data_IF_230055909572
#
_entry.id   IF_230055909572
#
_cell.length_a   1.000
_cell.length_b   1.000
_cell.length_c   1.000
_cell.angle_alpha   90.00
_cell.angle_beta   90.00
_cell.angle_gamma   90.00
#
_symmetry.space_group_name_H-M   'P 1'
#
loop_
_entity.id
_entity.type
_entity.pdbx_description
1 polymer ?
#
# COMPACT_ATOMS: atom_id res chain seq x y z
N UNK A 1 -83.61 -46.78 -16.00
CA UNK A 1 -84.01 -45.17 -15.93
C UNK A 1 -83.83 -44.95 -14.53
N UNK A 2 -82.51 -44.81 -14.63
CA UNK A 2 -81.76 -43.48 -13.78
C UNK A 2 -82.01 -42.85 -12.80
N UNK A 3 -81.02 -42.48 -11.91
CA UNK A 3 -81.26 -42.09 -10.41
C UNK A 3 -79.68 -41.81 -10.41
N UNK A 4 -79.42 -40.23 -10.76
CA UNK A 4 -78.22 -39.78 -10.96
C UNK A 4 -77.73 -38.96 -9.22
N UNK A 5 -76.53 -38.88 -9.09
CA UNK A 5 -75.67 -38.43 -7.72
C UNK A 5 -75.72 -36.78 -7.63
N UNK A 6 -75.82 -36.18 -6.16
CA UNK A 6 -75.85 -35.42 -5.96
C UNK A 6 -74.35 -35.16 -5.46
N UNK A 7 -73.46 -33.65 -6.10
CA UNK A 7 -72.45 -33.05 -5.72
C UNK A 7 -72.84 -31.44 -5.84
N UNK A 8 -72.30 -30.95 -4.56
CA UNK A 8 -72.42 -29.33 -4.41
C UNK A 8 -71.33 -28.69 -5.32
N UNK A 9 -71.91 -27.64 -5.75
CA UNK A 9 -70.94 -26.77 -6.32
C UNK A 9 -70.79 -25.20 -5.48
N UNK A 10 -69.65 -24.89 -5.13
CA UNK A 10 -69.26 -24.04 -4.56
C UNK A 10 -69.38 -22.70 -5.40
N UNK A 11 -70.04 -21.64 -4.66
CA UNK A 11 -70.58 -20.41 -5.11
C UNK A 11 -68.92 -19.50 -5.64
N UNK A 12 -68.48 -19.35 -6.36
CA UNK A 12 -67.42 -18.63 -6.82
C UNK A 12 -67.73 -17.03 -6.69
N UNK A 13 -67.87 -15.88 -5.40
CA UNK A 13 -68.54 -14.39 -5.84
C UNK A 13 -66.91 -14.18 -6.38
N UNK A 14 -66.95 -13.57 -7.79
CA UNK A 14 -65.92 -12.76 -8.47
C UNK A 14 -66.48 -11.01 -8.06
N UNK A 15 -65.60 -10.69 -7.16
CA UNK A 15 -65.20 -9.12 -6.65
C UNK A 15 -64.49 -8.17 -7.99
N UNK A 16 -65.14 -7.64 -9.21
CA UNK A 16 -64.41 -6.55 -10.18
C UNK A 16 -64.53 -5.89 -9.27
N UNK A 17 -63.20 -5.58 -8.53
CA UNK A 17 -62.37 -4.59 -8.47
C UNK A 17 -62.46 -3.63 -10.00
N UNK A 18 -62.54 -2.36 -9.84
CA UNK A 18 -62.73 -1.56 -10.85
C UNK A 18 -61.46 -1.25 -11.56
N UNK A 19 -60.84 -1.27 -12.42
CA UNK A 19 -59.19 -1.19 -12.85
C UNK A 19 -58.55 0.40 -12.60
N UNK A 20 -59.90 1.51 -12.14
CA UNK A 20 -59.58 2.59 -11.88
C UNK A 20 -58.62 3.05 -10.69
N UNK A 21 -58.79 1.95 -10.15
CA UNK A 21 -58.57 2.00 -8.31
C UNK A 21 -57.44 1.38 -8.39
N UNK A 22 -56.67 0.31 -8.96
CA UNK A 22 -55.20 -0.42 -9.13
C UNK A 22 -54.16 0.55 -9.76
N UNK A 23 -54.46 1.25 -10.68
CA UNK A 23 -53.76 2.48 -11.94
C UNK A 23 -53.12 3.52 -10.67
N UNK A 24 -54.25 4.40 -9.73
CA UNK A 24 -53.69 5.39 -8.60
C UNK A 24 -53.00 5.23 -7.56
N UNK A 25 -53.13 2.93 -6.69
CA UNK A 25 -52.26 2.89 -6.07
C UNK A 25 -50.82 2.52 -6.56
N UNK A 26 -50.54 2.24 -7.69
CA UNK A 26 -49.18 1.97 -8.54
C UNK A 26 -48.34 3.30 -8.52
N UNK A 27 -49.48 4.65 -9.57
CA UNK A 27 -48.66 5.85 -9.72
C UNK A 27 -48.36 6.41 -8.35
N UNK A 28 -48.80 6.29 -7.27
CA UNK A 28 -48.70 6.90 -6.06
C UNK A 28 -47.76 5.72 -5.12
N UNK A 29 -47.44 5.00 -5.61
CA UNK A 29 -46.27 3.66 -4.66
C UNK A 29 -45.02 4.08 -5.86
N UNK A 30 -44.90 4.46 -7.22
CA UNK A 30 -43.89 4.86 -7.71
C UNK A 30 -43.49 6.11 -7.76
N UNK A 31 -44.34 7.29 -7.27
CA UNK A 31 -43.93 8.70 -7.07
C UNK A 31 -43.64 8.55 -5.55
N UNK A 32 -43.41 8.10 -4.84
CA UNK A 32 -43.13 7.60 -3.27
C UNK A 32 -41.90 7.01 -2.83
N UNK A 33 -40.99 6.15 -4.01
CA UNK A 33 -39.57 6.12 -3.93
C UNK A 33 -38.87 7.31 -4.53
N UNK A 34 -39.48 7.86 -5.68
CA UNK A 34 -38.67 9.27 -5.70
C UNK A 34 -38.05 10.75 -5.47
N UNK A 35 -39.40 10.70 -3.99
CA UNK A 35 -39.22 11.73 -3.58
C UNK A 35 -38.54 11.27 -1.92
N UNK A 36 -37.56 10.56 -1.78
CA UNK A 36 -37.15 10.13 0.20
C UNK A 36 -35.66 10.31 0.03
N UNK A 37 -35.04 10.95 -1.22
CA UNK A 37 -33.60 11.25 -0.78
C UNK A 37 -33.39 12.87 -0.76
N UNK A 38 -34.23 13.66 0.44
CA UNK A 38 -33.92 14.91 0.70
C UNK A 38 -32.56 15.31 0.63
N UNK A 39 -31.64 14.22 1.52
CA UNK A 39 -30.18 14.80 1.49
C UNK A 39 -28.94 13.99 0.53
N UNK A 40 -28.51 14.61 -0.38
CA UNK A 40 -27.74 14.28 -1.50
C UNK A 40 -26.32 13.60 -0.29
N UNK A 41 -26.05 13.01 -0.53
CA UNK A 41 -24.77 12.58 0.06
C UNK A 41 -23.72 13.19 -0.11
N UNK A 42 -22.48 13.36 1.08
CA UNK A 42 -21.70 14.01 1.39
C UNK A 42 -20.31 13.03 1.32
N UNK A 43 -19.17 12.74 1.23
CA UNK A 43 -17.65 12.04 1.28
C UNK A 43 -16.87 13.46 1.39
N UNK A 44 -16.00 13.66 2.75
CA UNK A 44 -15.17 13.80 3.14
C UNK A 44 -13.93 13.33 3.64
N UNK A 45 -12.92 13.64 3.02
CA UNK A 45 -11.64 13.29 3.56
C UNK A 45 -10.33 14.13 3.09
N UNK A 46 -9.11 13.44 2.91
CA UNK A 46 -7.67 13.54 3.36
C UNK A 46 -7.34 12.61 2.16
N UNK A 47 -6.03 13.54 1.47
CA UNK A 47 -5.08 13.07 1.38
C UNK A 47 -3.55 13.54 1.66
N UNK A 48 -2.72 12.84 2.05
CA UNK A 48 -1.40 13.32 2.74
C UNK A 48 -0.54 12.32 2.37
N UNK A 49 0.80 13.27 2.47
CA UNK A 49 2.17 12.63 2.03
C UNK A 49 2.32 13.04 4.11
N UNK A 50 2.96 11.88 4.37
CA UNK A 50 3.19 11.02 5.30
C UNK A 50 5.44 10.97 5.07
N UNK A 51 5.72 11.70 5.45
CA UNK A 51 7.11 11.95 5.21
C UNK A 51 8.50 11.34 5.64
N UNK A 52 7.48 10.98 7.05
CA UNK A 52 8.66 10.00 7.60
C UNK A 52 7.93 8.44 7.23
N UNK A 53 7.52 8.22 6.86
CA UNK A 53 7.00 6.81 6.25
C UNK A 53 6.34 5.77 7.52
N UNK A 54 6.09 6.66 8.42
CA UNK A 54 5.65 5.82 9.38
C UNK A 54 4.06 5.70 9.92
N UNK A 55 3.48 5.89 8.81
CA UNK A 55 1.77 6.29 9.22
C UNK A 55 1.36 6.69 10.75
N UNK A 56 1.91 7.44 11.00
CA UNK A 56 1.43 8.55 12.14
C UNK A 56 0.78 9.44 11.73
N UNK A 57 -0.61 10.08 11.79
CA UNK A 57 -1.49 10.66 11.40
C UNK A 57 -0.79 12.35 11.97
N UNK A 58 -0.34 12.23 13.05
CA UNK A 58 -0.05 13.54 13.69
C UNK A 58 1.37 14.21 12.39
N UNK A 59 2.14 13.38 11.93
CA UNK A 59 2.95 14.43 11.01
C UNK A 59 2.81 14.14 9.51
N UNK A 60 1.19 14.16 9.46
CA UNK A 60 1.04 14.23 8.00
C UNK A 60 0.50 15.60 7.43
N UNK A 61 1.67 15.90 6.22
CA UNK A 61 1.53 17.06 5.69
C UNK A 61 0.83 17.37 4.12
N UNK A 62 -0.58 18.28 3.86
CA UNK A 62 -0.72 18.01 2.20
C UNK A 62 0.16 17.62 1.18
N UNK A 63 -0.27 17.31 0.41
CA UNK A 63 1.26 16.87 -1.08
C UNK A 63 0.92 18.70 -1.51
N UNK A 64 2.10 18.81 -1.99
CA UNK A 64 2.34 20.45 -3.12
C UNK A 64 1.19 20.41 -4.10
N UNK A 65 0.89 19.25 -4.77
CA UNK A 65 0.35 18.79 -5.88
C UNK A 65 -1.24 18.10 -5.40
N UNK A 66 -2.29 18.75 -6.12
CA UNK A 66 -3.24 18.02 -6.10
C UNK A 66 -3.98 16.66 -6.21
N UNK A 67 -3.96 16.04 -5.02
CA UNK A 67 -4.18 14.68 -5.48
C UNK A 67 -5.71 14.48 -6.70
N UNK A 68 -6.00 13.62 -6.84
CA UNK A 68 -7.10 13.55 -7.85
C UNK A 68 -7.75 11.79 -6.73
N UNK A 69 -9.00 11.95 -6.58
CA UNK A 69 -9.55 11.29 -5.81
C UNK A 69 -11.10 10.83 -6.52
N UNK A 70 -11.44 9.66 -6.34
CA UNK A 70 -12.46 9.15 -7.30
C UNK A 70 -13.32 8.34 -6.23
N UNK A 71 -14.70 8.22 -6.49
CA UNK A 71 -15.77 7.78 -5.78
C UNK A 71 -16.71 6.44 -6.72
N UNK A 72 -16.55 5.25 -6.63
CA UNK A 72 -17.48 4.37 -7.26
C UNK A 72 -18.66 3.57 -6.63
N UNK A 73 -19.64 3.64 -7.10
CA UNK A 73 -21.08 2.75 -6.33
C UNK A 73 -20.60 0.75 -6.57
N UNK A 74 -20.26 0.20 -5.88
CA UNK A 74 -19.97 -1.22 -6.32
C UNK A 74 -18.73 -1.05 -7.41
N UNK A 75 -19.21 -1.48 -8.48
CA UNK A 75 -17.68 -1.91 -9.78
C UNK A 75 -18.29 -0.03 -10.76
N UNK A 76 -19.15 0.39 -10.36
CA UNK A 76 -19.75 1.69 -11.00
C UNK A 76 -19.01 3.28 -10.88
N UNK A 77 -18.35 3.57 -12.04
CA UNK A 77 -17.50 4.80 -11.09
C UNK A 77 -18.69 5.96 -11.68
N UNK A 78 -18.62 6.49 -10.28
CA UNK A 78 -19.84 7.74 -10.38
C UNK A 78 -19.07 9.34 -10.80
N UNK A 79 -17.74 9.32 -9.87
CA UNK A 79 -16.95 10.96 -10.56
C UNK A 79 -15.82 11.00 -9.71
N UNK A 80 -15.00 11.86 -10.03
CA UNK A 80 -13.90 12.65 -9.50
C UNK A 80 -13.69 14.02 -8.59
N UNK A 81 -12.68 14.03 -7.78
CA UNK A 81 -12.88 15.41 -7.33
C UNK A 81 -11.35 15.33 -7.09
N UNK A 82 -10.78 16.82 -6.86
CA UNK A 82 -9.27 17.13 -6.61
C UNK A 82 -9.13 17.85 -5.17
N UNK A 83 -8.16 17.11 -4.57
CA UNK A 83 -7.61 17.86 -2.96
C UNK A 83 -7.65 19.47 -3.32
N UNK A 84 -7.75 20.30 -2.03
CA UNK A 84 -7.31 21.29 -2.23
C UNK A 84 -5.98 21.73 -1.42
N UNK A 85 -5.82 22.60 -1.16
CA UNK A 85 -4.20 23.09 -0.60
C UNK A 85 -4.17 22.77 0.72
N UNK A 86 -4.89 22.21 1.15
CA UNK A 86 -5.12 21.66 3.04
C UNK A 86 -4.46 20.18 2.75
N UNK A 87 -4.88 19.60 1.05
CA UNK A 87 -5.02 18.24 1.44
C UNK A 87 -6.74 17.71 1.37
N UNK A 88 -7.27 18.25 1.21
CA UNK A 88 -8.63 17.64 1.83
C UNK A 88 -9.90 17.90 0.68
N UNK A 89 -10.64 16.82 0.78
CA UNK A 89 -11.35 16.99 -0.86
C UNK A 89 -12.98 16.55 -0.32
N UNK A 90 -13.93 16.74 -0.93
CA UNK A 90 -15.64 16.88 -0.50
C UNK A 90 -16.30 16.49 -2.02
N UNK A 91 -16.77 15.37 -1.92
CA UNK A 91 -17.83 14.80 -3.39
C UNK A 91 -19.14 15.60 -2.55
N UNK A 92 -19.97 15.78 -3.27
CA UNK A 92 -21.14 16.43 -2.68
C UNK A 92 -22.22 15.81 -4.00
N UNK A 93 -23.27 16.52 -3.48
CA UNK A 93 -24.28 15.83 -4.81
C UNK A 93 -24.71 14.16 -4.94
N UNK A 94 -24.26 13.27 -4.53
CA UNK A 94 -24.09 11.83 -4.81
C UNK A 94 -25.60 11.55 -4.56
N UNK A 95 -26.21 11.77 -6.11
CA UNK A 95 -27.77 11.15 -6.37
C UNK A 95 -27.52 9.15 -6.46
N UNK A 96 -28.50 9.32 -5.36
CA UNK A 96 -28.69 8.00 -5.32
C UNK A 96 -27.82 7.23 -3.90
N UNK A 97 -27.49 8.00 -3.11
CA UNK A 97 -26.79 7.77 -2.23
C UNK A 97 -27.58 7.20 -0.87
N UNK A 98 -28.36 6.22 -1.28
CA UNK A 98 -29.24 5.26 -0.26
C UNK A 98 -28.53 4.66 0.56
N UNK A 99 -29.31 4.35 1.58
CA UNK A 99 -28.43 3.96 2.91
C UNK A 99 -28.42 2.12 2.80
N UNK A 100 -28.00 1.72 3.33
CA UNK A 100 -26.69 0.76 3.07
C UNK A 100 -26.00 0.53 1.64
N UNK A 101 -25.88 1.03 0.60
CA UNK A 101 -24.99 0.78 0.00
C UNK A 101 -23.73 0.77 -0.18
N UNK A 102 -22.95 0.19 -0.83
CA UNK A 102 -21.28 0.56 -0.41
C UNK A 102 -20.89 0.84 -1.81
N UNK A 103 -20.37 2.04 -1.31
CA UNK A 103 -18.79 2.66 -2.11
C UNK A 103 -17.37 2.46 -2.00
N UNK A 104 -16.89 2.79 -2.98
CA UNK A 104 -15.44 2.46 -3.04
C UNK A 104 -14.57 4.05 -3.18
N UNK A 105 -13.48 4.54 -2.40
CA UNK A 105 -12.98 5.61 -2.83
C UNK A 105 -11.80 4.99 -2.97
N UNK A 106 -11.10 6.31 -3.82
CA UNK A 106 -9.65 5.73 -4.49
C UNK A 106 -9.19 7.00 -4.61
N UNK A 107 -7.65 6.92 -4.59
CA UNK A 107 -6.67 8.26 -4.74
C UNK A 107 -6.02 7.65 -6.37
N UNK A 108 -5.68 8.54 -7.42
CA UNK A 108 -5.01 8.51 -8.44
C UNK A 108 -3.89 9.08 -7.84
N UNK A 109 -2.81 8.93 -8.37
CA UNK A 109 -1.37 8.70 -7.74
C UNK A 109 -1.07 10.48 -7.42
N UNK A 110 -0.89 10.85 -5.95
CA UNK A 110 -1.28 12.15 -5.42
C UNK A 110 -0.30 12.79 -5.42
N UNK A 111 1.19 12.45 -6.04
CA UNK A 111 2.17 13.32 -6.52
C UNK A 111 3.08 12.11 -7.73
N UNK A 112 2.90 12.89 -8.63
CA UNK A 112 3.90 12.32 -10.09
C UNK A 112 5.07 12.91 -10.26
N UNK A 113 5.98 12.77 -9.16
CA UNK A 113 7.26 13.15 -9.19
C UNK A 113 7.78 13.18 -10.79
N UNK A 114 7.36 14.73 -11.87
CA UNK A 114 7.68 14.67 -13.19
C UNK A 114 9.06 14.56 -13.79
N UNK A 115 8.65 13.53 -14.88
CA UNK A 115 9.74 13.25 -15.49
C UNK A 115 10.52 11.38 -14.58
N UNK A 116 9.62 11.13 -14.08
CA UNK A 116 10.37 9.60 -13.55
C UNK A 116 9.08 8.21 -14.21
N UNK A 117 9.37 8.00 -15.24
CA UNK A 117 8.64 7.11 -15.67
C UNK A 117 9.80 6.13 -15.61
N UNK A 118 8.92 4.52 -15.42
CA UNK A 118 9.37 3.44 -15.42
C UNK A 118 8.49 2.41 -16.12
N UNK A 119 9.04 1.25 -16.21
CA UNK A 119 8.07 0.15 -16.72
C UNK A 119 6.59 -0.19 -16.01
N UNK A 120 7.08 0.27 -14.44
CA UNK A 120 5.83 0.11 -14.08
C UNK A 120 5.05 1.64 -13.82
N UNK A 121 5.19 2.57 -14.25
CA UNK A 121 4.67 4.25 -14.34
C UNK A 121 5.22 5.12 -13.86
N UNK A 122 4.75 6.21 -13.81
CA UNK A 122 5.24 7.63 -13.30
C UNK A 122 5.52 7.91 -11.79
N UNK A 123 6.41 8.35 -11.45
CA UNK A 123 7.03 8.99 -10.36
C UNK A 123 6.46 8.65 -8.62
N UNK A 124 6.07 7.05 -8.64
CA UNK A 124 4.88 7.09 -7.60
C UNK A 124 5.13 6.46 -6.42
N UNK A 125 4.30 7.29 -5.35
CA UNK A 125 4.36 7.39 -3.28
C UNK A 125 3.61 6.04 -3.39
N UNK A 126 4.26 5.79 -2.30
CA UNK A 126 3.28 4.51 -1.73
C UNK A 126 2.46 4.43 -0.37
N UNK A 127 1.20 4.04 -0.65
CA UNK A 127 0.31 3.56 0.64
C UNK A 127 1.07 3.49 1.93
N UNK A 128 0.77 4.41 2.85
CA UNK A 128 1.45 4.08 4.56
C UNK A 128 0.22 4.18 5.10
N UNK A 129 -1.11 4.53 5.16
CA UNK A 129 -1.98 4.71 6.14
C UNK A 129 -3.15 5.14 5.33
N UNK A 130 -4.35 4.71 5.89
CA UNK A 130 -6.09 4.50 5.55
C UNK A 130 -6.92 4.85 6.47
N UNK A 131 -7.84 5.71 6.89
CA UNK A 131 -9.02 5.40 7.58
C UNK A 131 -10.40 5.24 6.71
N UNK A 132 -10.99 4.85 7.08
CA UNK A 132 -12.33 5.04 6.41
C UNK A 132 -13.15 6.33 6.96
N UNK A 133 -12.56 6.60 7.98
CA UNK A 133 -13.30 7.65 8.68
C UNK A 133 -14.47 7.64 9.55
N UNK A 134 -14.91 8.73 10.00
CA UNK A 134 -15.90 8.39 11.18
C UNK A 134 -17.74 8.33 10.55
N UNK A 135 -18.74 7.68 11.21
CA UNK A 135 -19.70 7.37 10.03
C UNK A 135 -20.77 8.18 11.19
N UNK A 136 -21.27 9.38 11.12
CA UNK A 136 -22.31 9.77 11.70
C UNK A 136 -23.88 8.95 12.32
N UNK A 137 -23.63 8.46 12.86
CA UNK A 137 -24.86 7.66 13.53
C UNK A 137 -25.10 6.33 13.69
N UNK A 138 -25.25 5.51 14.86
CA UNK A 138 -26.16 4.35 15.24
C UNK A 138 -25.93 3.20 14.20
N UNK A 139 -25.13 2.94 13.39
CA UNK A 139 -25.05 1.53 13.11
C UNK A 139 -24.10 0.85 13.15
N UNK A 140 -23.53 0.07 13.98
CA UNK A 140 -22.72 -0.89 14.31
C UNK A 140 -22.05 -0.49 12.61
N UNK A 141 -20.77 -0.50 12.31
CA UNK A 141 -20.05 -0.27 11.08
C UNK A 141 -19.84 -1.61 10.25
N UNK A 142 -20.61 -2.04 9.48
CA UNK A 142 -20.04 -3.40 8.94
C UNK A 142 -18.85 -4.01 9.13
N UNK A 143 -18.57 -4.93 9.22
CA UNK A 143 -17.50 -5.38 9.87
C UNK A 143 -16.38 -5.63 8.73
N UNK A 144 -17.04 -5.34 7.25
CA UNK A 144 -16.36 -5.49 5.92
C UNK A 144 -16.32 -4.12 5.42
N UNK A 145 -16.33 -2.74 5.92
CA UNK A 145 -16.21 -1.43 5.45
C UNK A 145 -14.71 -1.09 6.34
N UNK A 146 -13.68 -0.28 5.89
CA UNK A 146 -12.82 -0.08 6.42
C UNK A 146 -11.33 0.25 5.23
N UNK A 147 -10.41 0.32 5.30
CA UNK A 147 -9.39 0.33 3.99
C UNK A 147 -9.26 -1.19 3.60
N UNK A 148 -9.22 -1.43 2.35
CA UNK A 148 -8.51 -2.82 1.89
C UNK A 148 -7.37 -2.87 1.66
N UNK A 149 -6.37 -3.36 2.58
CA UNK A 149 -4.85 -3.39 2.70
C UNK A 149 -4.53 -4.68 2.38
N UNK A 150 -3.18 -4.71 2.19
CA UNK A 150 -2.52 -6.51 1.99
C UNK A 150 -2.09 -7.28 3.52
N UNK A 151 -2.51 -7.91 3.57
CA UNK A 151 -2.84 -8.87 4.58
C UNK A 151 -4.07 -8.63 5.37
N UNK A 152 -5.08 -10.03 4.90
CA UNK A 152 -5.82 -10.48 6.41
C UNK A 152 -5.22 -11.26 7.42
N UNK A 153 -4.51 -12.46 6.95
CA UNK A 153 -3.66 -13.24 6.95
C UNK A 153 -1.91 -12.73 6.42
N UNK A 154 -0.87 -12.77 7.18
CA UNK A 154 0.73 -12.29 7.22
C UNK A 154 0.51 -12.12 5.10
N UNK A 155 0.83 -11.20 4.77
CA UNK A 155 0.93 -11.22 3.14
C UNK A 155 0.15 -11.52 2.57
N UNK A 156 -1.24 -11.79 2.80
CA UNK A 156 -1.98 -12.03 1.97
C UNK A 156 -2.18 -10.81 0.86
N UNK A 157 -2.68 -11.16 0.08
CA UNK A 157 -2.79 -10.04 -1.05
C UNK A 157 -4.60 -10.15 -1.94
N UNK A 158 -5.19 -8.99 -1.80
CA UNK A 158 -6.50 -8.85 -2.66
C UNK A 158 -6.37 -8.87 -4.03
N UNK A 159 -6.98 -10.18 -4.54
CA UNK A 159 -6.82 -9.94 -5.74
C UNK A 159 -7.77 -9.20 -6.93
N UNK A 160 -7.48 -8.79 -7.93
CA UNK A 160 -7.90 -7.53 -9.01
C UNK A 160 -9.10 -8.04 -9.61
N UNK A 161 -9.75 -9.82 -9.05
CA UNK A 161 -10.73 -9.98 -10.14
C UNK A 161 -12.17 -9.93 -9.62
N UNK A 162 -12.36 -9.62 -8.33
CA UNK A 162 -13.71 -9.18 -8.06
C UNK A 162 -13.55 -8.04 -6.84
N UNK A 163 -14.19 -6.79 -6.63
CA UNK A 163 -14.19 -6.05 -5.99
C UNK A 163 -14.68 -6.32 -4.75
N UNK A 164 -16.19 -6.61 -4.99
CA UNK A 164 -17.48 -7.71 -3.52
C UNK A 164 -16.35 -8.50 -2.64
N UNK A 165 -15.75 -9.00 -3.07
CA UNK A 165 -14.79 -10.32 -2.65
C UNK A 165 -13.94 -9.74 -1.55
N UNK A 166 -13.09 -8.70 -2.15
CA UNK A 166 -12.38 -7.48 -1.28
C UNK A 166 -12.87 -7.34 0.46
N UNK A 167 -12.16 -7.36 1.95
CA UNK A 167 -12.21 -7.10 2.94
C UNK A 167 -11.76 -6.66 3.48
N UNK A 168 -12.41 -5.43 4.35
CA UNK A 168 -11.30 -4.87 4.68
C UNK A 168 -10.65 -5.78 6.26
N UNK A 169 -9.50 -4.81 6.22
CA UNK A 169 -8.07 -5.31 6.58
C UNK A 169 -8.49 -5.13 8.33
N UNK A 170 -8.72 -6.65 9.01
CA UNK A 170 -9.02 -6.97 10.28
C UNK A 170 -8.77 -6.09 11.31
N UNK A 171 -7.60 -5.67 11.17
CA UNK A 171 -6.90 -4.71 11.94
C UNK A 171 -6.97 -3.51 12.13
N UNK A 172 -7.78 -3.07 11.09
CA UNK A 172 -8.72 -1.59 10.90
C UNK A 172 -10.18 -1.95 11.62
N UNK A 173 -10.45 -3.06 11.99
CA UNK A 173 -12.19 -3.21 12.28
C UNK A 173 -12.02 -2.67 13.48
N UNK A 174 -10.99 -2.56 14.74
CA UNK A 174 -11.82 -1.85 15.99
C UNK A 174 -11.85 -0.19 15.86
N UNK A 175 -10.99 0.36 14.69
CA UNK A 175 -11.43 1.53 14.58
C UNK A 175 -11.04 2.54 13.01
N UNK A 176 -11.20 1.48 12.26
CA UNK A 176 -11.68 1.78 10.49
C UNK A 176 -10.27 2.92 10.45
N UNK A 177 -9.29 2.62 11.23
CA UNK A 177 -8.08 3.15 10.31
C UNK A 177 -6.91 2.88 11.55
N UNK A 178 -5.94 2.58 10.20
CA UNK A 178 -4.49 2.65 10.57
C UNK A 178 -3.46 2.31 9.36
N UNK A 179 -2.25 1.73 9.83
CA UNK A 179 -1.38 1.31 8.52
C UNK A 179 -1.97 0.73 7.70
N UNK A 180 -1.67 0.84 6.21
CA UNK A 180 -2.30 0.71 5.25
C UNK A 180 -0.55 0.26 3.45
N UNK A 181 0.25 0.24 4.41
CA UNK A 181 1.18 -0.01 3.20
C UNK A 181 1.24 -1.25 2.00
N UNK A 182 1.08 -0.48 1.18
CA UNK A 182 1.59 -1.36 -0.10
C UNK A 182 -0.15 -1.49 -0.83
N UNK A 183 -0.99 -0.11 -0.23
CA UNK A 183 -2.30 -0.87 -0.51
C UNK A 183 -3.12 -2.50 -0.03
N UNK A 184 -4.28 -2.34 -1.58
CA UNK A 184 -4.60 -3.92 -1.44
C UNK A 184 -3.48 -5.53 -2.03
N UNK A 185 -2.70 -4.53 -2.72
CA UNK A 185 -1.38 -5.88 -3.06
C UNK A 185 -0.48 -5.33 -3.76
N UNK A 186 0.70 -5.61 -2.65
CA UNK A 186 2.03 -4.56 -3.05
C UNK A 186 2.90 -5.54 -3.90
N UNK A 187 2.48 -6.14 -4.81
CA UNK A 187 2.67 -7.11 -6.25
C UNK A 187 1.98 -6.30 -7.19
N UNK A 188 1.09 -5.69 -7.50
CA UNK A 188 0.65 -4.94 -8.00
C UNK A 188 1.13 -3.63 -8.63
N UNK A 189 1.71 -3.65 -9.83
CA UNK A 189 1.89 -2.42 -10.42
C UNK A 189 1.45 -1.37 -9.88
N UNK A 190 1.38 -0.44 -11.30
CA UNK A 190 0.98 1.30 -11.15
C UNK A 190 -0.17 0.98 -11.88
N UNK A 191 -1.24 0.70 -11.54
CA UNK A 191 -2.56 0.81 -11.98
C UNK A 191 -4.24 1.96 -11.42
N UNK A 192 -3.50 2.53 -10.32
CA UNK A 192 -3.92 4.37 -10.22
C UNK A 192 -3.74 4.99 -10.97
N UNK A 193 -4.05 4.78 -12.31
CA UNK A 193 -3.53 5.61 -13.07
C UNK A 193 -4.90 6.81 -13.07
N UNK A 194 -4.49 8.16 -13.91
CA UNK A 194 -5.62 9.37 -13.75
C UNK A 194 -6.43 8.97 -14.86
N UNK A 195 -7.86 8.86 -14.42
CA UNK A 195 -9.07 8.48 -15.41
C UNK A 195 -9.50 7.16 -15.03
N UNK A 196 -8.41 5.95 -14.64
CA UNK A 196 -9.24 4.96 -15.01
C UNK A 196 -10.04 4.70 -14.16
N UNK A 197 -11.55 4.23 -14.84
CA UNK A 197 -12.83 4.25 -14.44
C UNK A 197 -12.82 2.67 -14.19
N UNK A 198 -11.70 2.09 -14.09
CA UNK A 198 -12.49 0.31 -13.45
C UNK A 198 -11.81 0.39 -11.98
N UNK A 199 -12.66 -0.24 -11.29
CA UNK A 199 -12.56 -0.32 -9.35
C UNK A 199 -11.49 -1.43 -9.55
N UNK A 200 -11.05 -2.73 -10.49
CA UNK A 200 -10.64 -4.01 -10.04
C UNK A 200 -9.08 -3.42 -10.80
N UNK A 201 -8.84 -2.49 -11.31
CA UNK A 201 -7.54 -1.59 -11.46
C UNK A 201 -7.03 -1.01 -10.52
N UNK A 202 -7.97 -0.30 -9.60
CA UNK A 202 -7.44 0.29 -8.60
C UNK A 202 -6.40 -0.24 -7.09
N UNK A 203 -5.52 0.14 -7.00
CA UNK A 203 -4.18 -0.23 -5.62
C UNK A 203 -5.09 0.22 -4.29
N UNK A 204 -4.74 1.38 -4.44
CA UNK A 204 -5.31 1.93 -3.36
C UNK A 204 -7.15 2.49 -2.74
N UNK A 205 -7.64 1.48 -2.19
CA UNK A 205 -9.18 1.73 -2.10
C UNK A 205 -9.61 1.58 -0.58
N UNK A 206 -10.37 2.09 -0.11
CA UNK A 206 -11.29 2.20 0.83
C UNK A 206 -13.01 1.88 0.72
N UNK A 207 -12.99 0.83 1.18
CA UNK A 207 -14.78 0.66 1.28
C UNK A 207 -15.08 1.48 2.46
N UNK A 208 -16.27 1.97 2.16
CA UNK A 208 -17.01 3.06 2.96
C UNK A 208 -18.66 2.37 2.32
N UNK A 209 -19.19 2.32 3.85
CA UNK A 209 -20.65 2.61 4.06
C UNK A 209 -21.72 3.56 3.85
N UNK A 210 -22.58 4.32 3.68
CA UNK A 210 -23.35 5.40 3.93
C UNK A 210 -24.86 5.02 4.77
N UNK A 211 -24.44 5.81 6.03
CA UNK A 211 -26.19 5.52 6.94
C UNK A 211 -26.92 6.83 7.19
N UNK A 212 -28.02 6.56 7.52
CA UNK A 212 -29.03 7.34 7.57
C UNK A 212 -28.88 8.76 7.15
N UNK A 213 -27.75 9.72 7.61
CA UNK A 213 -27.55 11.07 7.87
C UNK A 213 -26.68 11.64 6.16
N UNK A 214 -26.40 10.32 5.62
CA UNK A 214 -25.81 11.06 4.14
C UNK A 214 -24.49 11.49 4.30
N UNK A 215 -24.03 11.27 5.38
CA UNK A 215 -22.46 11.67 5.40
C UNK A 215 -21.34 10.99 5.62
N UNK A 216 -20.37 10.89 5.24
CA UNK A 216 -18.97 10.04 5.85
C UNK A 216 -17.90 10.85 5.79
N UNK A 217 -17.13 11.41 6.89
CA UNK A 217 -16.14 12.38 7.02
C UNK A 217 -14.94 11.96 7.48
N UNK A 218 -13.83 11.97 7.20
CA UNK A 218 -12.63 11.96 7.31
C UNK A 218 -12.10 10.77 6.56
N UNK A 219 -12.24 10.20 5.51
CA UNK A 219 -12.15 9.65 4.38
C UNK A 219 -10.32 9.97 4.11
N UNK A 220 -9.42 8.76 4.54
CA UNK A 220 -7.95 9.22 4.74
C UNK A 220 -7.07 8.76 3.65
N UNK A 221 -6.43 9.09 3.18
CA UNK A 221 -5.36 8.38 2.40
C UNK A 221 -4.05 9.24 2.72
N UNK A 222 -2.79 8.60 3.29
CA UNK A 222 -1.67 9.29 2.97
C UNK A 222 -0.72 7.99 2.70
N UNK A 223 0.52 8.99 2.09
CA UNK A 223 1.53 8.18 0.70
C UNK A 223 2.47 8.31 1.20
N UNK A 224 3.85 7.97 0.96
CA UNK A 224 5.07 8.20 1.23
C UNK A 224 6.00 7.86 0.21
N UNK A 225 6.94 8.23 -0.12
CA UNK A 225 8.06 8.09 -0.70
C UNK A 225 9.45 7.18 -0.12
N UNK A 226 9.32 7.62 1.09
CA UNK A 226 10.55 7.26 2.25
C UNK A 226 10.36 5.48 2.57
N UNK A 227 9.09 4.72 1.77
CA UNK A 227 9.41 3.62 2.29
C UNK A 227 9.18 2.87 1.30
N UNK A 228 10.01 1.43 1.82
CA UNK A 228 10.27 0.15 1.04
C UNK A 228 9.22 -1.15 0.72
N UNK A 229 8.09 -1.47 0.36
CA UNK A 229 7.51 -2.41 0.45
C UNK A 229 7.49 -3.92 0.02
N UNK A 230 8.16 -3.63 -0.99
CA UNK A 230 8.49 -4.99 -2.13
C UNK A 230 10.08 -5.12 -2.71
N UNK A 231 10.30 -6.25 -2.93
CA UNK A 231 11.25 -6.77 -3.54
C UNK A 231 11.65 -6.84 -5.38
N UNK A 232 10.41 -5.77 -5.68
CA UNK A 232 10.56 -5.57 -7.10
C UNK A 232 11.71 -4.53 -7.28
N UNK A 233 12.37 -4.55 -8.31
CA UNK A 233 13.46 -3.77 -9.02
C UNK A 233 12.65 -2.54 -9.33
N UNK A 234 11.32 -2.64 -9.80
CA UNK A 234 11.19 -0.99 -10.61
C UNK A 234 9.28 -0.98 -9.42
N UNK A 235 9.17 0.15 -10.14
CA UNK A 235 7.39 0.55 -9.74
C UNK A 235 7.48 1.15 -8.09
N UNK A 236 6.27 1.14 -7.63
CA UNK A 236 5.90 1.92 -6.50
C UNK A 236 6.56 0.84 -5.48
N UNK A 237 7.28 1.72 -4.34
CA UNK A 237 7.32 0.55 -2.81
C UNK A 237 9.02 0.15 -3.24
N UNK A 238 8.93 0.10 -4.12
CA UNK A 238 11.01 -0.73 -4.45
C UNK A 238 11.96 0.70 -4.16
N UNK A 239 13.02 -0.56 -3.63
CA UNK A 239 13.87 0.37 -3.53
C UNK A 239 15.03 1.62 -4.11
N UNK A 240 14.49 1.03 -5.81
CA UNK A 240 15.07 1.77 -6.60
C UNK A 240 14.19 3.68 -6.81
N UNK A 241 12.65 2.58 -6.91
CA UNK A 241 11.78 4.05 -6.36
C UNK A 241 11.96 5.50 -5.24
N UNK A 242 12.45 4.80 -4.53
CA UNK A 242 13.02 5.26 -3.33
C UNK A 242 14.21 5.85 -3.54
N UNK A 243 15.13 5.75 -4.22
CA UNK A 243 16.53 6.90 -4.47
C UNK A 243 16.27 7.57 -5.53
N UNK A 244 15.36 7.44 -6.71
CA UNK A 244 14.51 8.44 -7.37
C UNK A 244 14.29 9.52 -6.90
N UNK A 245 13.15 9.06 -5.70
CA UNK A 245 11.77 9.98 -4.85
C UNK A 245 13.10 10.92 -4.06
N UNK A 246 14.63 10.20 -3.35
CA UNK A 246 15.49 10.73 -2.52
C UNK A 246 16.24 12.02 -3.69
N UNK A 247 16.45 11.87 -5.10
CA UNK A 247 17.37 12.93 -5.58
C UNK A 247 16.25 13.94 -5.84
N UNK A 248 14.88 13.91 -5.98
CA UNK A 248 14.60 14.54 -6.52
C UNK A 248 14.18 15.54 -5.39
N UNK A 249 13.42 15.11 -4.34
CA UNK A 249 13.11 15.61 -2.95
C UNK A 249 13.72 16.45 -1.85
N UNK A 250 13.88 17.75 -1.80
CA UNK A 250 14.64 18.10 -0.95
C UNK A 250 14.33 17.94 0.27
N UNK A 251 15.37 18.17 1.51
CA UNK A 251 15.77 17.38 2.71
C UNK A 251 16.00 16.18 2.85
N UNK A 252 16.14 15.73 4.38
CA UNK A 252 16.03 13.95 4.75
C UNK A 252 15.28 13.16 4.08
N UNK A 253 15.75 12.14 3.05
CA UNK A 253 14.97 11.28 2.50
C UNK A 253 15.24 10.16 3.19
N UNK A 254 14.97 9.31 4.45
CA UNK A 254 14.85 8.17 4.99
C UNK A 254 14.70 6.83 4.89
N UNK A 255 14.63 5.86 4.01
CA UNK A 255 14.11 4.48 4.13
C UNK A 255 13.67 4.13 5.46
N UNK A 256 12.13 3.76 5.17
CA UNK A 256 11.70 2.97 6.26
C UNK A 256 11.18 1.21 5.32
N UNK A 257 12.13 0.49 5.27
CA UNK A 257 11.62 -0.52 5.50
C UNK A 257 10.67 -2.00 5.99
N UNK A 258 9.63 -1.57 5.42
CA UNK A 258 8.14 -2.09 5.41
C UNK A 258 7.52 -2.98 4.51
N UNK A 259 8.08 -4.44 4.16
CA UNK A 259 7.92 -5.38 3.50
C UNK A 259 6.44 -6.06 3.53
N UNK A 260 6.04 -5.97 2.75
CA UNK A 260 4.16 -6.36 2.76
C UNK A 260 4.31 -7.08 1.83
N UNK A 261 5.39 -8.15 1.38
CA UNK A 261 5.38 -9.24 0.72
C UNK A 261 5.89 -10.58 1.81
N UNK A 262 6.02 -11.93 1.42
CA UNK A 262 6.86 -12.30 2.45
C UNK A 262 8.05 -12.80 1.91
N UNK A 263 9.45 -13.09 3.32
CA UNK A 263 10.25 -12.88 2.87
C UNK A 263 10.95 -13.81 1.81
N UNK A 264 11.36 -13.81 0.56
CA UNK A 264 11.84 -14.10 -0.47
C UNK A 264 12.51 -15.48 -0.37
N UNK A 265 14.02 -15.34 0.50
CA UNK A 265 14.58 -16.31 0.39
C UNK A 265 14.37 -16.88 1.78
N UNK A 266 14.62 -17.79 2.54
CA UNK A 266 14.46 -18.72 3.52
C UNK A 266 15.24 -20.00 3.84
N UNK A 267 15.92 -20.24 4.85
CA UNK A 267 16.87 -21.60 5.46
C UNK A 267 16.48 -22.33 6.05
N UNK A 268 14.66 -21.78 6.85
CA UNK A 268 14.51 -22.28 8.06
C UNK A 268 12.70 -21.61 8.17
N UNK A 269 12.35 -21.52 9.55
CA UNK A 269 11.61 -21.27 9.80
C UNK A 269 11.50 -19.18 10.53
N UNK A 270 12.91 -19.68 11.52
CA UNK A 270 13.43 -17.99 11.85
C UNK A 270 14.36 -17.59 11.53
N UNK A 271 14.84 -17.70 10.12
CA UNK A 271 15.96 -17.47 9.11
C UNK A 271 15.03 -16.86 7.87
N UNK A 272 14.48 -15.95 7.72
CA UNK A 272 14.08 -15.53 6.58
C UNK A 272 14.05 -14.36 6.40
N UNK A 273 14.67 -13.50 5.30
CA UNK A 273 15.27 -12.46 4.50
C UNK A 273 14.67 -11.84 3.16
N UNK A 274 14.62 -10.80 3.07
CA UNK A 274 14.35 -9.93 1.53
C UNK A 274 15.88 -10.19 0.96
N UNK A 275 15.85 -10.77 -0.68
CA UNK A 275 16.68 -10.72 -1.36
C UNK A 275 15.85 -9.93 -2.53
N UNK A 276 16.17 -8.80 -2.66
CA UNK A 276 16.53 -8.15 -4.01
C UNK A 276 17.84 -8.17 -5.24
N UNK A 277 17.18 -8.97 -5.89
CA UNK A 277 18.30 -9.28 -6.94
C UNK A 277 18.36 -7.47 -7.78
N UNK A 278 20.01 -7.60 -8.19
CA UNK A 278 20.30 -6.93 -9.10
C UNK A 278 21.20 -7.09 -10.19
N UNK A 279 20.65 -6.72 -11.32
CA UNK A 279 21.37 -7.51 -12.89
C UNK A 279 22.10 -6.16 -13.70
N UNK A 280 22.91 -6.14 -14.05
CA UNK A 280 23.12 -4.77 -15.52
C UNK A 280 22.55 -4.59 -15.89
N UNK A 281 21.04 -4.76 -16.70
CA UNK A 281 20.70 -4.19 -17.14
C UNK A 281 19.42 -3.45 -16.39
N UNK A 282 19.54 -3.17 -15.19
CA UNK A 282 18.24 -2.98 -14.17
C UNK A 282 19.32 -2.05 -13.04
N UNK A 283 20.00 -1.46 -13.06
CA UNK A 283 21.11 -0.81 -11.75
C UNK A 283 20.40 0.30 -10.94
N UNK A 284 20.37 0.43 -9.80
CA UNK A 284 20.05 1.71 -9.31
C UNK A 284 20.68 3.01 -10.14
N UNK A 285 19.99 3.75 -9.92
CA UNK A 285 20.34 5.42 -10.07
C UNK A 285 21.41 5.44 -9.14
N UNK A 286 22.24 6.46 -9.72
CA UNK A 286 23.09 7.39 -8.54
C UNK A 286 22.67 8.24 -7.46
N UNK A 287 22.65 8.10 -6.42
CA UNK A 287 22.75 8.62 -4.65
C UNK A 287 23.10 10.46 -5.15
N UNK A 288 22.17 11.21 -5.47
CA UNK A 288 22.41 12.51 -5.72
C UNK A 288 22.34 13.58 -4.31
N UNK A 289 20.84 12.73 -3.99
CA UNK A 289 19.67 13.25 -2.95
C UNK A 289 20.64 13.49 -1.84
N UNK A 290 21.20 14.84 -0.81
CA UNK A 290 21.83 14.97 0.64
C UNK A 290 20.65 14.50 1.44
N UNK A 291 21.43 14.09 2.73
CA UNK A 291 21.22 13.29 3.97
C UNK A 291 20.35 11.63 3.66
N UNK A 292 20.21 11.54 2.32
CA UNK A 292 19.65 10.22 1.82
C UNK A 292 20.25 9.10 3.07
N UNK A 293 19.14 8.23 3.74
CA UNK A 293 19.42 6.88 4.71
C UNK A 293 18.86 6.02 4.03
N UNK A 294 19.90 4.84 3.60
CA UNK A 294 19.17 3.48 2.92
C UNK A 294 19.19 2.33 4.44
N UNK A 295 18.31 2.14 5.20
CA UNK A 295 18.31 1.04 6.37
C UNK A 295 17.53 -0.14 5.58
N UNK A 296 18.49 -0.99 6.17
CA UNK A 296 17.63 -2.70 5.82
C UNK A 296 17.19 -2.85 7.43
N UNK A 297 17.10 -2.30 8.35
CA UNK A 297 16.14 -2.74 9.48
C UNK A 297 14.57 -2.92 8.79
N UNK A 298 14.02 -4.04 9.04
CA UNK A 298 12.75 -4.20 8.08
C UNK A 298 11.74 -3.61 9.35
N UNK A 299 10.50 -3.44 9.46
CA UNK A 299 9.58 -3.47 10.28
C UNK A 299 8.10 -3.77 9.54
N UNK A 300 7.19 -4.30 10.84
CA UNK A 300 6.02 -5.06 10.46
C UNK A 300 5.02 -3.70 9.90
N UNK A 301 4.32 -3.90 8.90
CA UNK A 301 3.66 -3.13 8.10
C UNK A 301 2.15 -2.90 8.79
N UNK A 302 1.81 -3.29 9.97
CA UNK A 302 0.70 -3.51 10.84
C UNK A 302 0.35 -2.36 11.72
N UNK A 303 2.32 -2.24 12.61
CA UNK A 303 2.30 -1.86 13.82
C UNK A 303 3.12 -1.23 13.81
N UNK A 304 4.27 -0.89 12.89
CA UNK A 304 5.63 -0.55 12.61
C UNK A 304 6.77 -0.93 13.60
N UNK A 305 6.25 -1.51 14.42
CA UNK A 305 7.36 -2.09 15.25
C UNK A 305 8.56 -2.70 14.23
N UNK A 306 9.66 -3.06 14.48
CA UNK A 306 10.78 -3.60 14.14
C UNK A 306 10.72 -5.11 13.90
N UNK A 307 11.32 -6.00 13.19
CA UNK A 307 10.97 -7.31 12.74
C UNK A 307 12.11 -8.01 12.51
N UNK A 308 12.54 -9.06 12.89
CA UNK A 308 13.84 -9.94 13.31
C UNK A 308 13.29 -11.52 12.57
N UNK A 309 13.62 -11.12 11.32
CA UNK A 309 12.70 -12.51 10.71
C UNK A 309 13.90 -13.82 10.28
N UNK A 310 15.36 -12.66 10.00
CA UNK A 310 16.53 -13.49 10.10
C UNK A 310 17.21 -13.65 11.14
N UNK A 311 16.73 -14.39 11.98
CA UNK A 311 17.62 -14.76 13.54
C UNK A 311 18.84 -15.35 13.67
N UNK A 312 19.69 -14.61 14.01
CA UNK A 312 20.87 -14.78 14.72
C UNK A 312 21.80 -13.90 13.83
N UNK A 313 23.02 -14.41 14.08
CA UNK A 313 24.18 -13.65 14.10
C UNK A 313 25.38 -13.76 12.74
N UNK A 314 25.66 -13.02 11.92
CA UNK A 314 26.50 -13.54 10.80
C UNK A 314 28.06 -13.72 11.68
N UNK A 315 28.42 -13.26 12.74
CA UNK A 315 29.28 -13.55 13.58
C UNK A 315 29.34 -12.91 15.06
N UNK A 316 29.05 -14.09 15.95
CA UNK A 316 28.85 -13.79 17.32
C UNK A 316 30.07 -12.48 18.08
N UNK A 317 29.44 -12.34 19.40
CA UNK A 317 30.07 -11.45 19.54
C UNK A 317 31.60 -12.47 20.35
N UNK A 318 32.04 -11.28 20.29
CA UNK A 318 33.68 -11.81 20.58
C UNK A 318 34.69 -10.97 21.51
N UNK A 319 35.52 -11.91 22.33
CA UNK A 319 35.96 -10.72 23.17
C UNK A 319 37.78 -10.96 22.65
N UNK A 320 38.63 -9.78 22.18
CA UNK A 320 40.08 -9.19 21.67
C UNK A 320 40.62 -8.34 22.46
N UNK A 321 42.24 -8.92 22.46
CA UNK A 321 43.00 -8.26 22.85
C UNK A 321 43.26 -9.00 24.69
N UNK A 322 44.05 -8.41 25.40
CA UNK A 322 44.99 -8.70 26.51
C UNK A 322 43.68 -8.45 27.74
N UNK A 323 42.69 -7.77 26.98
CA UNK A 323 41.75 -6.74 28.49
C UNK A 323 41.17 -7.49 28.07
N UNK A 324 39.87 -8.39 27.04
CA UNK A 324 39.10 -9.11 26.95
C UNK A 324 38.04 -7.87 26.63
N UNK A 325 38.40 -7.06 25.44
CA UNK A 325 37.23 -5.74 25.02
C UNK A 325 36.60 -6.64 24.23
N UNK A 326 35.32 -6.74 24.27
CA UNK A 326 34.11 -6.81 23.89
C UNK A 326 33.59 -6.00 22.10
N UNK A 327 33.77 -7.50 21.44
CA UNK A 327 33.46 -7.01 19.90
C UNK A 327 32.09 -7.30 19.59
N UNK A 328 31.11 -6.33 19.66
CA UNK A 328 29.18 -6.80 19.33
C UNK A 328 29.13 -8.13 18.55
N UNK A 329 28.18 -8.82 18.22
CA UNK A 329 27.63 -9.74 17.53
C UNK A 329 27.47 -8.80 16.45
N UNK A 330 27.47 -8.73 15.34
CA UNK A 330 26.71 -9.04 13.74
C UNK A 330 25.64 -9.31 13.26
N UNK A 331 24.54 -9.35 13.76
CA UNK A 331 23.11 -9.02 13.44
C UNK A 331 23.17 -9.74 11.99
N UNK A 332 22.27 -10.89 11.57
CA UNK A 332 22.03 -10.85 9.84
C UNK A 332 21.20 -9.57 9.73
N UNK A 333 21.23 -9.05 8.48
CA UNK A 333 20.65 -8.45 8.17
C UNK A 333 19.26 -8.77 7.13
N UNK A 334 18.36 -7.86 7.55
CA UNK A 334 16.69 -8.71 6.82
C UNK A 334 16.65 -8.08 5.29
N UNK A 335 17.60 -6.84 4.87
CA UNK A 335 17.84 -7.03 3.42
C UNK A 335 18.96 -7.65 3.02
N UNK A 336 18.89 -7.83 1.56
CA UNK A 336 20.38 -8.52 0.67
C UNK A 336 19.88 -7.87 -0.24
N UNK A 337 20.83 -7.11 -0.91
CA UNK A 337 21.06 -7.12 -2.27
C UNK A 337 22.18 -7.84 -2.84
N UNK A 338 21.13 -8.59 -3.70
CA UNK A 338 21.84 -10.01 -5.03
C UNK A 338 22.47 -9.48 -5.89
N UNK A 339 24.10 -9.02 -5.89
CA UNK A 339 24.74 -8.37 -6.66
C UNK A 339 24.70 -9.14 -8.33
N UNK A 340 24.16 -9.16 -9.58
CA UNK A 340 24.38 -10.51 -10.99
C UNK A 340 24.81 -8.80 -11.62
N UNK A 341 26.18 -8.09 -11.59
CA UNK A 341 26.92 -7.13 -12.05
C UNK A 341 27.73 -7.28 -12.91
N UNK A 342 28.30 -6.91 -14.40
CA UNK A 342 29.76 -7.05 -14.66
C UNK A 342 30.66 -6.22 -13.96
N UNK A 343 31.35 -6.28 -14.91
CA UNK A 343 32.62 -5.82 -14.29
C UNK A 343 32.85 -4.66 -14.28
N UNK A 344 33.39 -3.75 -12.95
CA UNK A 344 33.55 -2.00 -12.96
C UNK A 344 31.79 -1.47 -12.44
N UNK A 345 30.83 -2.70 -12.39
CA UNK A 345 30.02 -1.93 -12.18
C UNK A 345 29.34 -1.71 -10.14
N UNK A 346 28.94 -1.01 -10.00
CA UNK A 346 28.38 -0.18 -8.91
C UNK A 346 27.18 -0.63 -8.23
N UNK A 347 26.97 -1.21 -7.36
CA UNK A 347 25.13 -1.38 -6.90
C UNK A 347 24.91 -0.23 -6.13
N UNK A 348 25.63 0.57 -5.63
CA UNK A 348 25.34 1.73 -5.50
C UNK A 348 26.61 2.94 -5.57
N UNK A 349 26.06 3.55 -6.27
CA UNK A 349 26.92 4.55 -6.30
C UNK A 349 26.29 5.77 -5.76
N UNK A 350 27.61 6.66 -4.82
CA UNK A 350 26.78 8.08 -3.98
C UNK A 350 27.92 9.50 -3.95
N UNK A 351 26.43 10.02 -4.58
CA UNK A 351 27.12 11.71 -5.01
C UNK A 351 26.80 12.67 -4.34
N UNK A 352 26.04 12.32 -3.36
CA UNK A 352 25.81 13.32 -2.33
C UNK A 352 26.03 12.67 -1.05
N UNK A 353 26.29 14.35 0.00
CA UNK A 353 26.59 14.56 1.48
C UNK A 353 25.97 14.08 1.91
N UNK A 354 25.79 13.47 3.07
CA UNK A 354 25.32 12.89 4.52
C UNK A 354 25.03 11.76 4.24
N UNK A 355 25.20 10.63 3.18
CA UNK A 355 24.37 9.59 2.93
C UNK A 355 24.79 8.45 4.09
N UNK A 356 23.93 7.64 4.11
CA UNK A 356 24.31 6.33 5.38
C UNK A 356 23.56 5.45 4.47
N UNK A 357 24.08 4.28 4.39
CA UNK A 357 23.79 3.11 4.09
C UNK A 357 23.98 1.78 5.25
N UNK A 358 22.96 1.11 5.79
CA UNK A 358 23.29 0.63 7.33
C UNK A 358 22.03 -0.80 6.88
N UNK A 359 22.37 -1.74 7.61
CA UNK A 359 21.78 -3.18 7.95
C UNK A 359 21.50 -3.65 6.75
N UNK A 360 22.30 -3.88 5.48
CA UNK A 360 22.20 -4.62 4.62
C UNK A 360 23.58 -5.42 4.47
N UNK A 361 22.92 -6.50 3.65
CA UNK A 361 23.59 -7.60 3.44
C UNK A 361 24.33 -6.94 1.59
N UNK A 362 25.02 -7.36 1.18
CA UNK A 362 25.49 -7.15 -0.42
C UNK A 362 26.24 -8.82 -0.26
N UNK A 363 25.55 -9.38 -1.60
CA UNK A 363 26.31 -10.30 -1.76
C UNK A 363 26.24 -10.47 -3.73
N UNK A 364 27.17 -11.47 -4.19
CA UNK A 364 27.20 -11.96 -5.28
C UNK A 364 26.83 -13.18 -5.62
N UNK A 365 26.68 -13.36 -7.38
CA UNK A 365 26.02 -14.56 -7.51
C UNK A 365 27.24 -16.11 -8.00
N UNK A 366 28.37 -15.03 -7.61
CA UNK A 366 29.37 -16.30 -8.29
C UNK A 366 30.75 -16.37 -7.18
N UNK A 367 31.10 -17.59 -6.65
CA UNK A 367 32.18 -17.92 -6.06
C UNK A 367 33.72 -17.80 -7.24
N UNK A 368 33.48 -17.09 -8.45
CA UNK A 368 34.29 -16.47 -9.47
C UNK A 368 35.38 -16.01 -9.10
N UNK A 369 36.08 -15.93 -9.22
CA UNK A 369 37.85 -15.07 -8.75
C UNK A 369 37.62 -13.73 -9.35
N UNK A 370 37.24 -12.57 -8.44
CA UNK A 370 37.60 -11.73 -8.78
C UNK A 370 36.32 -10.99 -10.06
N UNK A 371 35.39 -10.79 -9.44
CA UNK A 371 34.27 -9.59 -10.30
C UNK A 371 34.60 -8.34 -9.82
N UNK A 372 35.48 -7.02 -10.25
CA UNK A 372 35.66 -5.99 -9.81
C UNK A 372 34.39 -5.43 -9.73
N UNK A 373 33.48 -5.67 -9.20
CA UNK A 373 32.00 -4.75 -9.20
C UNK A 373 32.35 -4.43 -7.43
N UNK A 374 31.95 -3.24 -7.30
CA UNK A 374 31.72 -2.25 -5.96
C UNK A 374 30.22 -2.44 -5.87
N UNK A 375 30.37 -3.23 -4.39
CA UNK A 375 29.26 -2.94 -3.46
C UNK A 375 28.63 -1.45 -2.95
N UNK A 376 29.58 -0.90 -3.07
CA UNK A 376 29.15 0.47 -2.76
C UNK A 376 30.48 1.82 -3.54
N UNK A 377 30.03 2.19 -3.82
CA UNK A 377 31.14 3.18 -4.52
C UNK A 377 31.02 4.83 -4.46
N UNK A 378 31.73 5.66 -3.70
CA UNK A 378 31.83 7.01 -3.18
C UNK A 378 32.47 7.76 -4.44
N UNK A 379 31.85 8.67 -4.72
CA UNK A 379 32.57 10.26 -5.70
C UNK A 379 33.58 11.30 -4.21
N UNK A 380 33.93 11.40 -5.07
CA UNK A 380 35.64 12.59 -4.34
C UNK A 380 34.62 13.24 -3.63
N UNK A 381 35.61 13.84 -2.52
CA UNK A 381 34.45 14.79 -1.65
C UNK A 381 33.00 14.54 -0.82
N UNK A 382 32.18 13.72 -0.85
CA UNK A 382 30.97 13.41 -0.16
C UNK A 382 31.17 12.47 1.01
N UNK A 383 30.46 13.27 1.78
CA UNK A 383 30.07 12.55 3.22
C UNK A 383 29.75 11.20 3.17
N UNK A 384 30.20 10.24 3.57
CA UNK A 384 29.63 9.30 3.33
C UNK A 384 29.62 7.76 4.56
N UNK A 385 28.83 7.27 4.95
CA UNK A 385 28.56 6.51 6.70
C UNK A 385 28.24 5.34 6.23
N UNK A 386 29.16 4.23 6.30
CA UNK A 386 28.99 3.00 5.85
C UNK A 386 28.76 2.01 7.52
N UNK A 387 27.71 1.36 8.39
CA UNK A 387 27.44 0.97 9.29
C UNK A 387 26.42 0.05 9.51
N UNK A 388 27.05 -1.21 9.92
CA UNK A 388 26.32 -2.46 10.32
C UNK A 388 25.67 -3.03 8.74
N UNK A 389 26.67 -3.24 8.15
CA UNK A 389 26.56 -3.65 6.52
C UNK A 389 27.31 -5.15 6.51
N UNK A 390 27.02 -6.35 5.97
CA UNK A 390 27.16 -6.86 5.54
C UNK A 390 27.66 -7.64 4.39
N UNK A 391 29.30 -7.76 3.80
CA UNK A 391 29.24 -7.94 2.71
C UNK A 391 30.18 -9.35 2.15
N UNK A 392 29.82 -10.15 1.16
CA UNK A 392 30.32 -10.86 0.55
C UNK A 392 30.05 -12.13 1.65
N UNK A 393 29.01 -12.52 1.78
CA UNK A 393 28.50 -13.00 2.91
C UNK A 393 27.15 -13.93 2.29
N UNK A 394 27.13 -15.66 2.31
CA UNK A 394 25.87 -15.99 1.59
C UNK A 394 25.52 -16.73 3.02
N UNK A 395 24.07 -15.64 3.02
CA UNK A 395 23.22 -15.54 4.34
C UNK A 395 22.11 -17.12 4.01
N UNK A 396 22.47 -18.06 2.62
CA UNK A 396 21.46 -19.18 2.78
C UNK A 396 22.31 -20.04 3.52
N UNK A 397 23.83 -20.08 2.85
CA UNK A 397 24.94 -21.42 2.99
C UNK A 397 25.87 -20.58 4.32
N UNK A 398 25.73 -19.62 5.24
CA UNK A 398 26.52 -19.07 6.19
C UNK A 398 27.96 -19.28 5.64
N UNK A 399 28.59 -19.17 4.80
CA UNK A 399 29.81 -19.30 4.41
C UNK A 399 30.32 -17.83 3.77
N UNK A 400 31.19 -17.22 3.49
CA UNK A 400 31.74 -16.05 3.13
C UNK A 400 31.92 -16.55 1.57
N UNK A 401 31.62 -15.67 0.75
CA UNK A 401 31.68 -15.75 -0.52
C UNK A 401 32.87 -14.45 -0.49
N UNK A 402 33.51 -14.84 -2.00
CA UNK A 402 35.16 -14.23 -1.92
C UNK A 402 34.77 -12.61 -2.94
N UNK A 403 34.58 -11.48 -2.20
CA UNK A 403 34.30 -9.80 -2.69
C UNK A 403 35.57 -9.43 -2.23
N UNK A 404 35.36 -8.39 -3.23
CA UNK A 404 36.81 -7.40 -2.78
C UNK A 404 35.57 -6.05 -2.52
#
# INVERSE_FOLDING_TARGET
>A
MSRTFYWARRVATVFVVPLAIAVFLLTTYAVSTVLAQTNPGVVTGAVYHDVAGNADPNNFVPFATPAKVSIFRGTTYITTTTTDASGHYTFTNLIGFASGSTYFVTVDNPDELSGFTDSDGDGVVEQTYASSGTFTASATPKTSDGPICAGRSEYVQQSATNAFSWIADAQNQDNYSGPCYGGRDAKMGFTDLTGNTNITARKHVIRISVYDTGKTQDVIFAFSHNVVTNMKQEGPGSLRMFIRSANAISGTNAMRFVPVVAANKNTGTTTQWWRLPMTSTLTFPEITGPATVIDGQAHYYRTGATVDKNQGTVVGATQVGVNQHNIAAVNRPELEIFENLNINESTLDVAADNVTIRGIAFNTQNDLPAIASYHIRQNAGVNLMVENNVFGYDMSTNTTATSR
#
